data_IF_302555261966
#
_entry.id   IF_302555261966
#
_cell.length_a   1.000
_cell.length_b   1.000
_cell.length_c   1.000
_cell.angle_alpha   90.00
_cell.angle_beta   90.00
_cell.angle_gamma   90.00
#
_symmetry.space_group_name_H-M   'P 1'
#
loop_
_entity.id
_entity.type
_entity.pdbx_description
1 polymer ?
#
# COMPACT_ATOMS: atom_id res chain seq x y z
N UNK A 1 -22.49 44.70 21.93
CA UNK A 1 -21.43 43.61 21.73
C UNK A 1 -21.49 42.38 20.99
N UNK A 2 -20.42 42.03 20.02
CA UNK A 2 -20.28 41.58 18.55
C UNK A 2 -20.50 39.80 19.29
N UNK A 3 -21.67 39.36 18.16
CA UNK A 3 -21.18 37.84 18.17
C UNK A 3 -20.35 37.40 17.28
N UNK A 4 -19.50 36.87 17.69
CA UNK A 4 -18.39 36.81 16.35
C UNK A 4 -19.34 35.41 15.58
N UNK A 5 -19.60 35.08 14.73
CA UNK A 5 -20.37 34.03 13.62
C UNK A 5 -18.54 33.21 13.22
N UNK A 6 -18.75 32.41 13.91
CA UNK A 6 -17.34 31.86 13.15
C UNK A 6 -18.49 30.23 11.62
N UNK A 7 -18.07 30.81 10.44
CA UNK A 7 -18.11 30.56 9.54
C UNK A 7 -17.46 29.38 9.60
N UNK A 8 -17.98 28.00 10.12
CA UNK A 8 -16.90 26.66 9.43
C UNK A 8 -17.21 26.69 7.95
N UNK A 9 -15.48 27.01 7.50
CA UNK A 9 -14.94 26.54 6.01
C UNK A 9 -15.51 25.00 5.87
N UNK A 10 -16.58 25.09 5.00
CA UNK A 10 -16.99 23.67 3.92
C UNK A 10 -16.05 23.91 3.30
N UNK A 11 -14.93 23.47 3.40
CA UNK A 11 -13.66 22.85 2.20
C UNK A 11 -13.53 21.21 1.35
N UNK A 12 -14.57 21.81 1.11
CA UNK A 12 -15.73 20.15 0.18
C UNK A 12 -15.38 20.61 -1.42
N UNK A 13 -13.73 20.70 -1.70
CA UNK A 13 -14.10 20.47 -3.33
C UNK A 13 -14.55 19.44 -3.66
N UNK A 14 -15.46 19.52 -4.57
CA UNK A 14 -16.01 18.51 -5.10
C UNK A 14 -15.29 17.34 -5.63
N UNK A 15 -16.36 15.94 -5.79
CA UNK A 15 -15.58 14.76 -5.63
C UNK A 15 -15.43 14.94 -7.33
N UNK A 16 -14.46 14.29 -8.06
CA UNK A 16 -14.15 14.62 -9.38
C UNK A 16 -13.84 13.34 -9.76
N UNK A 17 -14.45 12.89 -10.80
CA UNK A 17 -14.26 11.46 -11.57
C UNK A 17 -13.42 11.60 -12.73
N UNK A 18 -12.54 10.86 -12.50
CA UNK A 18 -11.65 10.62 -13.55
C UNK A 18 -11.43 9.03 -14.24
N UNK A 19 -11.70 8.90 -15.63
CA UNK A 19 -11.41 7.44 -16.52
C UNK A 19 -9.39 7.00 -16.53
N UNK A 20 -9.44 6.12 -16.11
CA UNK A 20 -7.94 5.20 -16.35
C UNK A 20 -7.60 5.42 -17.71
N UNK A 21 -5.97 5.60 -18.11
CA UNK A 21 -5.76 5.49 -19.16
C UNK A 21 -5.78 4.26 -19.67
N UNK A 22 -5.75 3.70 -21.16
CA UNK A 22 -5.80 2.92 -21.57
C UNK A 22 -5.01 1.65 -21.15
N UNK A 23 -3.82 1.88 -20.84
CA UNK A 23 -2.89 1.07 -20.45
C UNK A 23 -2.87 0.16 -19.02
N UNK A 24 -4.11 1.38 -17.70
CA UNK A 24 -4.39 0.96 -16.60
C UNK A 24 -5.21 -0.17 -16.86
N UNK A 25 -6.27 0.68 -17.60
CA UNK A 25 -7.40 -0.96 -17.95
C UNK A 25 -6.92 -2.09 -18.41
N UNK A 26 -6.37 -2.45 -19.35
CA UNK A 26 -5.94 -3.28 -19.63
C UNK A 26 -5.13 -4.20 -18.94
N UNK A 27 -4.34 -3.41 -18.22
CA UNK A 27 -3.41 -4.26 -16.71
C UNK A 27 -4.50 -4.45 -15.90
N UNK A 28 -5.56 -4.34 -15.28
CA UNK A 28 -6.29 -3.97 -14.28
C UNK A 28 -7.24 -5.27 -15.06
N UNK A 29 -7.66 -5.75 -15.85
CA UNK A 29 -8.29 -6.61 -16.89
C UNK A 29 -7.62 -8.42 -16.72
N UNK A 30 -6.09 -7.66 -17.56
CA UNK A 30 -4.67 -8.78 -17.09
C UNK A 30 -4.69 -9.16 -15.89
N UNK A 31 -4.47 -8.59 -14.39
CA UNK A 31 -4.36 -9.03 -12.92
C UNK A 31 -5.76 -9.85 -12.24
N UNK A 32 -6.42 -9.24 -12.75
CA UNK A 32 -7.67 -10.31 -12.10
C UNK A 32 -7.87 -11.58 -12.65
N UNK A 33 -7.79 -11.66 -14.44
CA UNK A 33 -7.64 -13.18 -14.97
C UNK A 33 -6.33 -13.96 -15.00
N UNK A 34 -4.95 -13.32 -14.88
CA UNK A 34 -4.43 -13.89 -14.81
C UNK A 34 -3.07 -14.54 -13.52
N UNK A 35 -3.55 -14.14 -12.22
CA UNK A 35 -3.24 -13.96 -11.28
C UNK A 35 -3.95 -14.46 -10.22
N UNK A 36 -4.48 -15.27 -10.26
CA UNK A 36 -5.59 -16.22 -9.42
C UNK A 36 -5.04 -16.90 -8.72
N UNK A 37 -3.93 -17.54 -8.64
CA UNK A 37 -3.19 -18.53 -8.16
C UNK A 37 -2.44 -17.75 -7.08
N UNK A 38 -1.99 -16.69 -7.00
CA UNK A 38 -1.53 -16.58 -5.50
C UNK A 38 -1.63 -15.02 -5.19
N UNK A 39 -3.23 -15.06 -4.37
CA UNK A 39 -3.36 -13.84 -3.69
C UNK A 39 -3.00 -13.36 -2.75
N UNK A 40 -1.94 -13.64 -1.94
CA UNK A 40 -1.07 -13.22 -0.71
C UNK A 40 -0.25 -12.05 -1.68
N UNK A 41 0.38 -11.82 -2.82
CA UNK A 41 0.43 -10.93 -3.46
C UNK A 41 0.45 -9.58 -3.29
N UNK A 42 -0.81 -9.17 -3.05
CA UNK A 42 -1.22 -7.71 -2.77
C UNK A 42 -0.68 -7.11 -1.61
N UNK A 43 -0.54 -7.93 -0.47
CA UNK A 43 -0.14 -7.53 0.81
C UNK A 43 1.48 -7.27 0.63
N UNK A 44 2.19 -8.38 -0.15
CA UNK A 44 3.47 -8.04 -0.48
C UNK A 44 3.89 -6.66 -0.97
N UNK A 45 3.13 -6.35 -2.30
CA UNK A 45 3.34 -5.17 -2.77
C UNK A 45 3.03 -4.02 -1.49
N UNK A 46 1.64 -4.22 -1.38
CA UNK A 46 1.67 -2.98 -0.53
C UNK A 46 2.31 -2.25 0.25
N UNK A 47 3.01 -3.39 1.55
CA UNK A 47 3.99 -3.34 2.60
C UNK A 47 4.88 -2.53 1.76
N UNK A 48 5.44 -3.27 0.59
CA UNK A 48 6.76 -2.95 -0.03
C UNK A 48 6.64 -1.20 -0.65
N UNK A 49 6.02 -0.93 -1.00
CA UNK A 49 5.23 0.70 -0.92
C UNK A 49 5.41 1.18 0.03
N UNK A 50 4.61 1.01 1.06
CA UNK A 50 4.60 1.54 2.60
C UNK A 50 6.50 1.77 2.92
N UNK A 51 7.07 0.68 2.85
CA UNK A 51 8.26 0.53 2.99
C UNK A 51 9.25 1.79 2.29
N UNK A 52 9.10 1.67 1.21
CA UNK A 52 9.67 2.61 0.22
C UNK A 52 9.26 4.14 0.18
N UNK A 53 7.81 4.38 1.30
CA UNK A 53 7.80 5.62 1.50
C UNK A 53 8.06 6.31 2.41
N UNK A 54 8.01 5.27 3.57
CA UNK A 54 8.74 5.25 4.88
C UNK A 54 10.61 5.81 4.64
N UNK A 55 11.03 4.96 3.69
CA UNK A 55 12.58 5.38 3.44
C UNK A 55 12.29 6.62 2.84
N UNK A 56 11.73 6.97 2.05
CA UNK A 56 11.76 8.08 0.82
C UNK A 56 11.62 9.26 2.29
N UNK A 57 10.89 9.37 2.91
CA UNK A 57 10.56 10.01 4.23
C UNK A 57 11.41 10.19 5.05
N UNK A 58 11.89 9.20 5.62
CA UNK A 58 13.66 9.54 6.29
C UNK A 58 14.41 10.10 5.39
N UNK A 59 14.66 9.67 4.17
CA UNK A 59 15.86 10.25 3.18
C UNK A 59 15.65 11.97 3.27
N UNK A 60 14.54 12.55 2.73
CA UNK A 60 13.64 13.80 2.82
C UNK A 60 14.14 15.05 3.91
N UNK A 61 13.97 13.78 5.17
CA UNK A 61 14.11 14.22 6.76
C UNK A 61 15.16 14.50 7.10
N UNK A 62 16.45 13.82 6.39
CA UNK A 62 17.68 14.49 6.72
C UNK A 62 18.51 15.97 6.03
N UNK A 63 17.52 16.40 5.01
CA UNK A 63 17.47 17.40 4.65
C UNK A 63 16.54 18.40 5.00
N UNK A 64 15.80 17.98 5.57
CA UNK A 64 14.56 19.23 5.94
C UNK A 64 13.68 18.32 7.40
N UNK A 65 14.04 18.44 8.47
CA UNK A 65 13.84 17.84 9.63
C UNK A 65 12.09 18.06 9.93
N UNK A 66 11.78 19.16 9.37
CA UNK A 66 10.33 19.82 10.14
C UNK A 66 9.27 18.56 9.08
N UNK A 67 9.57 18.25 8.09
CA UNK A 67 9.10 16.63 7.19
C UNK A 67 8.65 15.93 8.59
N UNK A 68 9.48 15.83 10.00
CA UNK A 68 9.41 14.71 10.68
C UNK A 68 7.79 15.33 11.34
N UNK A 69 7.32 16.10 11.55
CA UNK A 69 5.98 16.83 12.00
C UNK A 69 5.68 16.19 13.44
N UNK A 70 7.12 16.13 14.75
CA UNK A 70 6.87 15.25 15.70
C UNK A 70 6.75 14.35 16.02
N UNK A 71 6.63 13.13 14.75
CA UNK A 71 6.69 12.19 14.80
C UNK A 71 8.32 11.19 13.70
N UNK A 72 8.89 11.05 14.14
CA UNK A 72 9.89 10.22 14.01
C UNK A 72 10.13 9.06 13.59
N UNK A 73 9.24 7.91 14.38
CA UNK A 73 9.21 6.61 14.78
C UNK A 73 8.46 6.22 13.04
N UNK A 74 8.98 5.66 11.89
CA UNK A 74 8.73 5.40 11.10
C UNK A 74 7.83 3.88 11.56
N UNK A 75 6.71 3.55 10.44
CA UNK A 75 6.27 2.41 10.89
C UNK A 75 4.99 2.04 9.91
N UNK A 76 4.67 1.37 9.40
CA UNK A 76 3.09 0.33 8.97
C UNK A 76 2.16 -0.63 9.80
N UNK A 77 1.46 0.00 9.97
CA UNK A 77 -0.23 -0.04 10.53
C UNK A 77 -0.85 -0.92 9.62
N UNK A 78 -1.17 -2.45 9.90
CA UNK A 78 -2.43 -3.49 9.22
C UNK A 78 -3.17 -3.49 10.32
N UNK A 79 -4.63 -3.58 9.92
CA UNK A 79 -5.64 -4.04 10.69
C UNK A 79 -6.56 -4.77 9.91
N UNK A 80 -7.36 -5.81 10.52
CA UNK A 80 -8.26 -7.15 9.51
C UNK A 80 -9.80 -6.37 10.24
N UNK A 81 -10.70 -6.37 9.85
CA UNK A 81 -11.90 -5.85 9.78
C UNK A 81 -12.46 -7.35 9.17
N UNK A 82 -12.99 -8.74 9.72
CA UNK A 82 -13.51 -9.62 9.01
C UNK A 82 -15.15 -9.76 9.12
N UNK A 83 -15.96 -8.23 9.95
CA UNK A 83 -17.00 -7.90 9.71
C UNK A 83 -17.68 -7.09 8.80
N UNK A 84 -16.89 -6.05 8.60
CA UNK A 84 -16.60 -5.33 7.73
C UNK A 84 -15.91 -5.87 6.44
N UNK A 85 -15.19 -6.66 5.94
CA UNK A 85 -14.48 -7.27 5.11
C UNK A 85 -13.83 -6.56 4.56
N UNK A 86 -12.84 -6.08 5.40
CA UNK A 86 -11.71 -5.29 4.98
C UNK A 86 -10.19 -5.52 5.57
N UNK A 87 -9.20 -5.07 4.71
CA UNK A 87 -7.68 -5.19 5.02
C UNK A 87 -7.68 -3.42 5.10
N UNK A 88 -6.75 -3.32 6.33
CA UNK A 88 -6.52 -1.81 6.19
C UNK A 88 -4.92 -1.60 6.39
N UNK A 89 -4.12 -1.00 5.40
CA UNK A 89 -2.29 -0.51 5.65
C UNK A 89 -2.52 0.94 5.71
N UNK A 90 -1.95 1.23 6.61
CA UNK A 90 -1.45 2.54 7.33
C UNK A 90 0.12 2.75 7.15
N UNK A 91 0.85 3.74 5.75
CA UNK A 91 2.32 3.93 6.67
C UNK A 91 1.69 5.26 7.08
N UNK A 92 2.88 5.93 7.91
CA UNK A 92 3.32 7.68 8.46
C UNK A 92 4.34 8.07 7.60
N UNK A 93 4.96 7.46 6.56
CA UNK A 93 6.01 7.56 5.45
C UNK A 93 5.27 8.96 4.79
N UNK A 94 5.87 9.09 3.83
CA UNK A 94 6.47 10.76 2.75
C UNK A 94 4.73 11.07 2.30
N UNK A 95 3.99 10.25 1.96
CA UNK A 95 2.38 10.26 1.31
C UNK A 95 2.78 10.60 0.16
N UNK A 96 1.27 11.45 -0.25
CA UNK A 96 1.77 12.37 -1.97
C UNK A 96 0.70 13.07 -1.85
N UNK A 97 1.15 14.42 -2.65
CA UNK A 97 0.06 15.00 -2.75
C UNK A 97 -1.28 15.22 -4.22
N UNK A 98 -1.61 15.64 -4.52
CA UNK A 98 -3.30 15.20 -5.04
C UNK A 98 -2.47 14.89 -6.73
N UNK A 99 -1.70 16.01 -6.77
CA UNK A 99 -0.80 16.00 -8.77
C UNK A 99 0.32 14.22 -8.18
N UNK A 100 0.86 14.10 -7.86
CA UNK A 100 1.23 12.44 -7.22
C UNK A 100 0.46 11.49 -7.58
N UNK A 101 -0.59 11.44 -6.79
CA UNK A 101 -1.88 10.47 -6.82
C UNK A 101 -2.45 10.47 -8.04
N UNK A 102 -2.52 11.61 -9.06
CA UNK A 102 -3.29 11.47 -10.39
C UNK A 102 -1.69 11.19 -11.58
N UNK A 103 -0.45 11.30 -11.10
CA UNK A 103 0.52 10.89 -11.95
C UNK A 103 0.81 9.33 -11.40
N UNK A 104 0.84 9.18 -10.35
CA UNK A 104 1.77 7.48 -9.78
C UNK A 104 0.22 6.19 -9.55
N UNK A 105 -0.87 6.77 -9.40
CA UNK A 105 -2.08 6.45 -9.01
C UNK A 105 -2.75 6.23 -10.58
N UNK A 106 -2.97 7.30 -10.71
CA UNK A 106 -4.14 7.19 -11.71
C UNK A 106 -3.74 7.30 -13.28
N UNK A 107 -2.13 7.16 -13.57
CA UNK A 107 -1.39 7.30 -14.63
C UNK A 107 -0.23 5.98 -14.41
N UNK A 108 -0.17 4.98 -15.42
CA UNK A 108 1.11 4.05 -14.74
C UNK A 108 2.60 4.50 -15.64
N UNK A 109 2.57 5.55 -15.15
CA UNK A 109 3.85 6.45 -15.87
C UNK A 109 5.34 5.83 -16.11
N UNK A 110 5.28 4.77 -16.24
CA UNK A 110 6.80 4.21 -17.04
C UNK A 110 6.63 3.45 -18.56
N UNK A 111 7.43 3.34 -19.23
CA UNK A 111 7.75 3.41 -20.41
C UNK A 111 7.68 1.89 -20.52
N UNK A 112 8.07 0.90 -19.40
CA UNK A 112 7.94 -0.72 -19.68
C UNK A 112 7.11 -1.10 -19.45
N UNK A 113 5.85 -0.67 -18.97
CA UNK A 113 4.32 -1.09 -19.13
C UNK A 113 3.67 -1.29 -20.29
N UNK A 114 3.41 -0.73 -21.19
CA UNK A 114 3.47 -0.86 -22.44
C UNK A 114 3.99 -2.37 -23.03
N UNK A 115 5.21 -2.09 -23.16
CA UNK A 115 6.40 -3.37 -23.39
C UNK A 115 5.46 -4.83 -22.92
N UNK A 116 5.63 -4.63 -21.68
CA UNK A 116 5.00 -5.74 -20.49
C UNK A 116 3.41 -6.28 -21.02
N UNK A 117 3.19 -5.57 -20.99
CA UNK A 117 1.37 -5.56 -21.29
C UNK A 117 1.13 -6.48 -22.82
N UNK A 118 2.57 -6.26 -23.72
CA UNK A 118 2.22 -6.36 -25.47
C UNK A 118 2.80 -7.77 -25.25
N UNK A 119 3.96 -8.62 -24.50
CA UNK A 119 4.84 -9.50 -24.12
C UNK A 119 4.02 -10.49 -23.21
N UNK A 120 3.23 -10.15 -22.88
CA UNK A 120 2.20 -11.06 -21.96
C UNK A 120 1.46 -11.81 -22.77
N UNK A 121 1.99 -13.15 -23.15
CA UNK A 121 0.85 -13.91 -23.60
C UNK A 121 0.12 -14.79 -22.50
N UNK A 122 -1.16 -15.72 -22.91
CA UNK A 122 -1.89 -15.98 -22.07
C UNK A 122 -1.22 -16.87 -21.43
N UNK A 123 -0.26 -17.88 -21.58
CA UNK A 123 0.64 -18.63 -20.82
C UNK A 123 1.58 -17.84 -19.66
N UNK A 124 2.41 -17.17 -20.20
CA UNK A 124 2.80 -16.36 -19.53
C UNK A 124 1.98 -15.52 -18.50
N UNK A 125 0.88 -15.47 -18.53
CA UNK A 125 0.20 -14.64 -17.75
C UNK A 125 0.14 -15.48 -16.55
N UNK A 126 -0.24 -16.84 -16.32
CA UNK A 126 -0.10 -17.68 -15.53
C UNK A 126 0.74 -17.49 -14.55
N UNK A 127 2.06 -16.99 -14.47
CA UNK A 127 2.89 -16.50 -13.90
C UNK A 127 3.04 -15.56 -12.73
N UNK A 128 2.56 -15.54 -12.00
CA UNK A 128 2.19 -14.18 -10.66
C UNK A 128 3.20 -13.40 -10.63
N UNK A 129 4.49 -13.86 -11.07
CA UNK A 129 5.96 -13.67 -10.86
C UNK A 129 6.66 -12.20 -12.09
N UNK A 130 5.44 -11.44 -11.99
CA UNK A 130 6.17 -10.42 -12.97
C UNK A 130 5.32 -8.47 -12.81
N UNK A 131 5.14 -8.79 -11.83
CA UNK A 131 4.18 -7.41 -11.42
C UNK A 131 4.76 -6.22 -11.10
N UNK A 132 5.81 -5.84 -10.13
CA UNK A 132 6.21 -5.06 -9.54
C UNK A 132 7.41 -4.43 -10.29
N UNK A 133 8.17 -4.98 -11.36
CA UNK A 133 8.68 -4.36 -11.92
C UNK A 133 8.09 -3.21 -12.78
N UNK A 134 7.26 -3.34 -12.93
CA UNK A 134 6.29 -2.17 -13.45
C UNK A 134 5.62 -1.24 -12.65
N UNK A 135 5.87 -0.83 -11.57
CA UNK A 135 5.07 0.28 -11.19
C UNK A 135 3.61 -0.05 -10.75
N UNK A 136 3.25 -1.41 -11.13
CA UNK A 136 1.64 -1.71 -10.84
C UNK A 136 1.57 -2.24 -9.69
N UNK A 137 2.22 -2.60 -8.69
CA UNK A 137 1.95 -3.54 -7.47
C UNK A 137 0.87 -3.14 -6.86
N UNK A 138 0.17 -1.48 -6.75
CA UNK A 138 -0.77 -0.67 -6.15
C UNK A 138 -1.76 -1.76 -6.35
N UNK A 139 -2.21 -2.11 -8.04
CA UNK A 139 -3.30 -2.73 -8.34
C UNK A 139 -3.60 -4.19 -8.32
N UNK A 140 -3.12 -4.80 -7.75
CA UNK A 140 -2.81 -6.05 -7.14
C UNK A 140 -3.79 -6.20 -5.88
N UNK A 141 -4.01 -4.90 -5.63
CA UNK A 141 -5.32 -4.50 -4.31
C UNK A 141 -6.41 -5.10 -5.02
N UNK A 142 -6.52 -5.32 -6.29
CA UNK A 142 -8.11 -5.55 -6.94
C UNK A 142 -8.36 -6.77 -7.43
N UNK A 143 -7.10 -7.70 -6.92
CA UNK A 143 -6.84 -9.34 -7.36
C UNK A 143 -7.94 -9.80 -6.25
N UNK A 144 -8.48 -9.22 -4.78
CA UNK A 144 -8.85 -9.30 -3.58
C UNK A 144 -10.35 -8.41 -3.18
N UNK A 145 -9.68 -7.56 -3.43
CA UNK A 145 -10.94 -6.53 -3.50
C UNK A 145 -11.60 -5.63 -4.81
N UNK A 146 -12.71 -5.71 -4.40
CA UNK A 146 -14.05 -4.99 -5.43
C UNK A 146 -13.93 -3.19 -5.31
N UNK A 147 -13.15 -2.85 -4.03
CA UNK A 147 -13.43 -1.55 -4.12
C UNK A 147 -11.98 -1.15 -3.21
N UNK A 148 -11.05 -0.24 -3.46
CA UNK A 148 -10.14 0.28 -3.20
C UNK A 148 -9.86 1.91 -2.28
N UNK A 149 -9.65 2.33 -1.08
CA UNK A 149 -10.08 3.79 -0.69
C UNK A 149 -8.33 3.98 -0.20
N UNK A 150 -7.72 5.00 -0.78
CA UNK A 150 -6.32 5.44 -0.69
C UNK A 150 -6.79 6.85 -0.46
N UNK A 151 -6.39 6.83 0.72
CA UNK A 151 -6.22 8.74 1.89
C UNK A 151 -5.07 8.91 2.15
N UNK A 152 -4.18 9.76 1.46
CA UNK A 152 -3.05 10.12 1.92
C UNK A 152 -2.75 11.53 1.97
N UNK A 153 -1.61 12.06 2.47
CA UNK A 153 -1.16 13.45 2.78
C UNK A 153 0.91 13.51 2.69
N UNK A 154 0.49 14.00 1.63
CA UNK A 154 2.57 14.61 1.68
C UNK A 154 2.95 15.21 3.12
N UNK A 155 3.97 14.56 3.53
CA UNK A 155 4.66 15.34 4.87
C UNK A 155 4.94 16.82 4.30
N UNK A 156 4.76 17.46 5.32
CA UNK A 156 4.68 19.19 5.30
C UNK A 156 3.84 19.84 4.49
N UNK A 157 2.74 19.39 3.59
CA UNK A 157 1.90 19.92 3.36
C UNK A 157 0.89 20.23 4.50
N UNK A 158 -0.28 20.65 4.47
CA UNK A 158 -1.53 21.30 5.27
C UNK A 158 -2.36 20.30 5.08
N UNK A 159 -2.59 20.18 7.00
CA UNK A 159 -3.58 18.73 7.08
C UNK A 159 -4.77 18.68 5.96
N UNK A 160 -5.37 20.09 5.35
CA UNK A 160 -6.72 20.32 4.66
C UNK A 160 -5.98 19.61 3.57
N UNK A 161 -5.09 19.41 2.96
CA UNK A 161 -5.21 19.24 1.65
C UNK A 161 -4.90 17.52 1.20
N UNK A 162 -4.83 16.72 2.28
CA UNK A 162 -5.14 15.55 2.12
C UNK A 162 -6.03 15.29 0.63
N UNK A 163 -5.48 13.92 0.35
CA UNK A 163 -6.28 13.63 -0.84
C UNK A 163 -7.14 11.95 -0.82
N UNK A 164 -8.05 12.17 -1.32
CA UNK A 164 -9.12 10.19 -0.97
C UNK A 164 -8.98 10.31 -2.38
N UNK A 165 -8.48 8.92 -2.94
CA UNK A 165 -8.72 8.36 -3.88
C UNK A 165 -9.58 7.00 -4.22
N UNK A 166 -10.38 6.38 -4.69
CA UNK A 166 -11.52 5.88 -4.51
C UNK A 166 -11.64 5.02 -6.19
N UNK A 167 -11.90 3.66 -5.73
CA UNK A 167 -12.01 3.17 -7.50
C UNK A 167 -12.52 1.55 -7.23
N UNK A 168 -13.35 1.03 -8.18
CA UNK A 168 -13.73 -0.78 -8.25
C UNK A 168 -13.13 -1.23 -9.39
N UNK A 169 -12.13 -0.73 -9.95
CA UNK A 169 -11.18 -0.93 -10.72
C UNK A 169 -11.66 -1.61 -11.90
N UNK A 170 -12.99 -0.63 -11.88
CA UNK A 170 -13.35 -1.07 -13.64
C UNK A 170 -13.78 0.45 -14.52
N UNK A 171 -14.41 1.54 -13.41
CA UNK A 171 -15.28 2.39 -14.15
C UNK A 171 -14.17 3.84 -14.14
N UNK A 172 -13.03 3.66 -14.00
CA UNK A 172 -12.21 4.77 -13.60
C UNK A 172 -11.93 4.50 -12.13
N UNK A 173 -11.71 5.94 -11.28
CA UNK A 173 -11.27 6.52 -10.08
C UNK A 173 -11.91 7.77 -9.62
N UNK A 174 -12.08 8.34 -8.55
CA UNK A 174 -12.83 9.33 -7.88
C UNK A 174 -11.39 10.24 -7.04
N UNK A 175 -11.43 11.78 -7.21
CA UNK A 175 -10.47 12.49 -6.47
C UNK A 175 -11.51 13.17 -5.31
N UNK A 176 -11.04 13.15 -4.37
CA UNK A 176 -11.65 14.02 -3.58
C UNK A 176 -10.38 14.98 -2.41
N UNK A 177 -10.46 16.42 -1.78
CA UNK A 177 -9.58 16.47 -0.99
C UNK A 177 -10.24 16.38 0.18
N UNK A 178 -9.81 16.12 1.21
CA UNK A 178 -10.01 15.66 2.68
C UNK A 178 -8.90 16.08 3.54
N UNK A 179 -9.54 16.73 4.89
CA UNK A 179 -8.43 17.00 5.93
C UNK A 179 -8.13 15.39 6.67
N UNK A 180 -6.99 15.65 6.54
CA UNK A 180 -5.88 14.04 6.91
C UNK A 180 -5.02 14.82 7.91
N UNK A 181 -5.05 14.86 9.39
CA UNK A 181 -4.37 15.14 10.28
C UNK A 181 -2.77 14.70 10.56
N UNK A 182 -2.57 13.50 9.75
CA UNK A 182 -1.44 12.43 9.72
C UNK A 182 -0.97 12.62 8.31
N UNK A 183 0.53 12.42 8.24
CA UNK A 183 1.43 12.36 7.12
C UNK A 183 1.34 10.73 6.32
N UNK A 184 1.50 10.71 5.07
CA UNK A 184 1.37 8.82 4.66
C UNK A 184 0.23 8.88 4.58
N UNK A 185 0.32 7.59 4.14
CA UNK A 185 -0.97 7.01 3.31
C UNK A 185 -1.59 5.98 4.33
N UNK A 186 -3.19 5.94 3.70
CA UNK A 186 -3.83 4.48 4.19
C UNK A 186 -4.60 4.03 2.63
N UNK A 187 -4.61 2.64 3.01
CA UNK A 187 -4.98 1.93 1.78
C UNK A 187 -6.47 0.96 2.37
N UNK A 188 -7.26 1.61 2.55
CA UNK A 188 -8.21 0.21 2.74
C UNK A 188 -8.80 -0.58 1.35
N UNK A 189 -8.62 -1.43 1.87
CA UNK A 189 -9.08 -2.90 0.82
C UNK A 189 -10.57 -2.76 1.19
N UNK A 190 -11.45 -3.12 0.15
CA UNK A 190 -13.16 -3.87 0.42
C UNK A 190 -12.91 -5.26 0.08
N UNK A 191 -13.07 -5.64 0.83
CA UNK A 191 -12.18 -7.65 0.15
C UNK A 191 -13.49 -8.32 -0.56
N UNK A 192 -13.87 -8.96 -1.42
CA UNK A 192 -14.36 -9.83 -2.64
C UNK A 192 -15.13 -10.10 -1.23
N UNK A 193 -16.50 -11.21 -1.77
CA UNK A 193 -17.17 -11.67 -0.52
C UNK A 193 -16.75 -13.21 -0.61
N UNK A 194 -15.66 -13.56 -1.78
CA UNK A 194 -14.88 -15.28 -1.61
C UNK A 194 -13.58 -15.14 -1.02
N UNK A 195 -13.16 -13.84 -1.24
CA UNK A 195 -11.74 -13.28 -0.02
C UNK A 195 -11.80 -12.68 1.18
N UNK A 196 -13.07 -12.72 1.85
CA UNK A 196 -13.50 -12.28 2.94
C UNK A 196 -12.61 -13.24 4.37
N UNK A 197 -12.07 -13.99 4.13
CA UNK A 197 -11.27 -14.86 4.83
C UNK A 197 -9.89 -14.40 4.83
N UNK A 198 -9.27 -13.92 3.87
CA UNK A 198 -8.05 -12.82 4.17
C UNK A 198 -7.83 -12.16 5.22
N UNK A 199 -9.10 -10.91 5.85
CA UNK A 199 -9.32 -10.67 6.70
C UNK A 199 -9.16 -11.39 8.34
N UNK A 200 -8.66 -12.01 7.95
CA UNK A 200 -8.04 -12.90 9.44
C UNK A 200 -6.38 -12.69 10.00
N UNK A 201 -6.27 -11.89 10.98
CA UNK A 201 -5.27 -11.24 11.63
C UNK A 201 -4.05 -12.87 11.62
N UNK A 202 -4.08 -14.23 11.66
CA UNK A 202 -3.75 -15.02 11.77
C UNK A 202 -2.87 -15.37 10.41
N UNK A 203 -3.82 -15.31 9.63
CA UNK A 203 -3.42 -15.52 7.71
C UNK A 203 -2.28 -13.97 7.25
N UNK A 204 -3.24 -12.99 7.81
CA UNK A 204 -2.02 -11.60 7.43
C UNK A 204 -0.44 -11.86 8.08
N UNK A 205 -0.81 -12.17 9.29
CA UNK A 205 0.98 -12.45 10.22
C UNK A 205 1.59 -13.37 9.37
N UNK A 206 1.01 -14.39 8.98
CA UNK A 206 1.73 -15.41 8.08
C UNK A 206 2.25 -14.97 6.93
N UNK A 207 1.47 -13.87 6.21
CA UNK A 207 1.66 -13.62 4.65
C UNK A 207 3.08 -12.03 5.22
N UNK A 208 2.18 -11.92 6.15
CA UNK A 208 3.86 -10.82 6.33
C UNK A 208 5.15 -11.55 6.67
N UNK A 209 4.97 -12.39 7.96
CA UNK A 209 6.24 -12.99 7.72
C UNK A 209 7.23 -13.86 7.03
N UNK A 210 6.44 -14.69 6.04
CA UNK A 210 6.29 -14.61 4.61
C UNK A 210 7.65 -14.15 3.78
N UNK A 211 6.80 -12.64 4.04
CA UNK A 211 7.58 -11.92 2.77
C UNK A 211 7.68 -10.42 3.30
N UNK A 212 7.72 -9.85 4.08
CA UNK A 212 8.22 -8.65 4.39
C UNK A 212 9.68 -8.52 5.74
N UNK A 213 9.73 -9.85 6.43
CA UNK A 213 11.03 -10.45 6.98
C UNK A 213 12.11 -9.39 7.08
N UNK A 214 12.20 -9.28 5.79
CA UNK A 214 13.32 -8.39 5.12
C UNK A 214 13.27 -7.18 5.12
N UNK A 215 12.07 -6.36 5.60
CA UNK A 215 11.88 -4.92 5.85
C UNK A 215 12.15 -4.37 6.82
N UNK A 216 12.97 -3.52 6.62
CA UNK A 216 13.64 -2.82 7.57
C UNK A 216 12.61 -1.44 8.70
N UNK A 217 11.75 -1.50 8.12
CA UNK A 217 10.20 -0.66 8.44
C UNK A 217 9.77 -1.58 9.54
N UNK A 218 9.13 -1.00 10.96
CA UNK A 218 8.55 -1.85 11.77
C UNK A 218 7.01 -2.05 11.39
N UNK A 219 6.30 -3.45 11.17
CA UNK A 219 4.96 -3.64 10.28
C UNK A 219 4.36 -3.97 11.84
N UNK A 220 3.12 -3.26 12.32
CA UNK A 220 2.44 -3.52 13.42
C UNK A 220 0.66 -4.11 13.36
N UNK A 221 0.74 -5.15 14.12
CA UNK A 221 -0.78 -5.29 14.15
C UNK A 221 -1.43 -5.14 15.85
N UNK A 222 -2.71 -5.39 15.53
CA UNK A 222 -3.43 -5.44 16.78
C UNK A 222 -2.49 -7.01 17.43
N UNK A 223 -2.58 -6.70 19.09
CA UNK A 223 -1.84 -7.89 19.86
C UNK A 223 -3.60 -8.94 19.70
N UNK A 224 -3.08 -10.21 19.79
CA UNK A 224 -4.38 -11.31 20.05
C UNK A 224 -4.43 -11.33 21.62
N UNK A 225 -5.71 -11.58 22.30
CA UNK A 225 -5.45 -12.52 23.47
C UNK A 225 -5.43 -13.90 23.16
N UNK A 226 -5.45 -14.42 24.45
CA UNK A 226 -6.01 -15.68 24.51
C UNK A 226 -7.12 -16.45 23.63
N UNK A 227 -7.94 -15.46 23.40
CA UNK A 227 -8.95 -16.45 22.52
C UNK A 227 -8.85 -15.58 20.84
N UNK A 228 -7.84 -14.87 20.49
CA UNK A 228 -7.89 -15.21 19.56
C UNK A 228 -8.20 -13.33 19.23
N UNK A 229 -8.62 -12.72 19.59
CA UNK A 229 -9.24 -11.55 19.44
C UNK A 229 -8.21 -10.26 19.34
N UNK A 230 -8.51 -9.39 18.35
CA UNK A 230 -7.67 -8.17 18.52
C UNK A 230 -8.09 -7.02 19.91
N UNK A 231 -6.84 -6.88 20.46
CA UNK A 231 -6.73 -5.64 21.89
C UNK A 231 -6.41 -4.66 20.97
N UNK A 232 -6.24 -3.64 22.04
CA UNK A 232 -6.10 -2.14 21.40
C UNK A 232 -4.46 -2.11 21.61
N UNK A 233 -3.60 -2.88 21.61
CA UNK A 233 -2.25 -2.88 22.00
C UNK A 233 -1.92 -3.33 20.78
N UNK A 234 -0.26 -2.53 20.03
CA UNK A 234 -0.17 -2.61 18.66
C UNK A 234 1.25 -3.67 19.03
N UNK A 235 1.75 -4.41 18.64
CA UNK A 235 3.14 -5.12 18.18
C UNK A 235 3.55 -5.37 16.89
N UNK A 236 4.79 -5.35 16.78
CA UNK A 236 5.69 -5.24 16.00
C UNK A 236 5.80 -6.80 15.15
N UNK A 237 5.04 -7.07 14.36
CA UNK A 237 5.35 -8.35 13.71
C UNK A 237 6.40 -9.12 12.44
N UNK A 238 6.82 -8.07 12.11
CA UNK A 238 8.00 -8.62 11.16
C UNK A 238 8.93 -8.23 12.03
N UNK A 239 10.32 -9.00 11.69
CA UNK A 239 11.73 -8.93 12.47
C UNK A 239 11.86 -7.53 12.55
N UNK A 240 11.84 -6.97 11.80
CA UNK A 240 12.10 -5.07 11.71
C UNK A 240 13.64 -4.98 11.70
N UNK A 241 14.47 -6.20 11.20
CA UNK A 241 16.12 -6.03 11.28
C UNK A 241 16.43 -5.53 9.55
N UNK A 242 17.42 -5.12 8.95
CA UNK A 242 18.01 -5.15 7.56
C UNK A 242 18.71 -6.42 7.32
N UNK A 243 18.60 -6.95 6.56
CA UNK A 243 19.26 -8.45 6.24
C UNK A 243 20.64 -8.33 6.02
N UNK A 244 21.22 -7.19 5.68
CA UNK A 244 22.15 -7.04 5.22
C UNK A 244 23.34 -6.71 6.61
N UNK A 245 22.69 -6.35 7.39
CA UNK A 245 22.72 -6.46 8.62
C UNK A 245 23.34 -7.84 10.30
N UNK A 246 22.72 -8.80 9.86
CA UNK A 246 22.54 -10.11 9.77
C UNK A 246 23.37 -10.94 9.44
N UNK A 247 24.29 -11.70 10.87
CA UNK A 247 25.08 -12.53 10.42
C UNK A 247 24.68 -13.48 8.84
N UNK A 248 25.35 -14.11 8.22
CA UNK A 248 25.25 -14.81 7.24
C UNK A 248 24.63 -16.46 7.24
N UNK A 249 24.97 -16.77 8.69
CA UNK A 249 24.28 -17.97 9.48
C UNK A 249 22.69 -18.05 9.57
N UNK A 250 22.79 -16.76 10.26
CA UNK A 250 21.18 -16.67 10.50
C UNK A 250 20.29 -16.36 9.30
N UNK A 251 20.16 -16.19 8.32
CA UNK A 251 19.72 -15.79 6.70
C UNK A 251 19.20 -16.98 6.09
N UNK A 252 18.02 -16.91 6.36
CA UNK A 252 17.66 -18.34 5.37
C UNK A 252 18.12 -18.25 3.93
N UNK A 253 18.33 -19.01 3.14
CA UNK A 253 18.06 -18.85 1.45
C UNK A 253 16.57 -18.66 1.06
N UNK A 254 15.29 -18.72 1.67
CA UNK A 254 14.15 -17.83 1.46
C UNK A 254 14.23 -16.47 2.07
N UNK A 255 14.67 -16.04 3.07
CA UNK A 255 15.21 -14.38 3.21
C UNK A 255 15.92 -14.44 2.10
N UNK A 256 16.92 -14.18 1.48
CA UNK A 256 18.14 -13.89 0.46
C UNK A 256 17.01 -14.02 -0.66
N UNK A 257 16.63 -14.65 -1.10
CA UNK A 257 15.35 -14.48 -2.09
C UNK A 257 13.97 -13.26 -2.25
N UNK A 258 13.72 -13.28 -1.06
CA UNK A 258 12.54 -12.52 -0.91
C UNK A 258 13.25 -11.06 -0.66
N UNK A 259 14.43 -10.83 -0.10
CA UNK A 259 15.40 -9.49 -0.17
C UNK A 259 15.62 -9.24 -1.52
N UNK A 260 16.19 -9.90 -2.54
CA UNK A 260 16.69 -9.58 -3.36
C UNK A 260 15.40 -9.56 -4.61
N UNK A 261 14.32 -9.97 -4.48
CA UNK A 261 12.77 -10.15 -4.75
C UNK A 261 12.41 -8.01 -4.76
N UNK A 262 12.62 -7.86 -3.28
CA UNK A 262 11.99 -6.51 -2.89
C UNK A 262 12.86 -5.34 -3.85
N UNK A 263 14.61 -6.04 -3.06
CA UNK A 263 15.60 -4.57 -3.95
C UNK A 263 15.59 -4.35 -5.07
N UNK A 264 15.26 -5.30 -5.56
CA UNK A 264 15.83 -5.52 -7.36
C UNK A 264 13.86 -5.13 -8.09
N UNK A 265 12.95 -5.35 -7.47
CA UNK A 265 11.85 -5.57 -7.80
C UNK A 265 11.49 -5.93 -8.73
N UNK A 266 12.15 -7.35 -8.73
CA UNK A 266 12.00 -9.10 -9.45
C UNK A 266 10.91 -9.96 -8.34
N UNK A 267 10.80 -10.88 -9.20
CA UNK A 267 10.25 -12.10 -8.36
C UNK A 267 10.98 -13.64 -9.13
N UNK A 268 11.72 -13.66 -9.50
CA UNK A 268 12.31 -14.57 -9.84
C UNK A 268 13.59 -14.72 -8.79
N UNK A 269 14.44 -15.71 -8.34
CA UNK A 269 15.27 -16.37 -7.38
C UNK A 269 16.39 -15.70 -8.28
N UNK A 270 17.45 -14.83 -7.35
CA UNK A 270 18.76 -14.52 -8.12
C UNK A 270 19.66 -15.48 -8.38
#
# INVERSE_FOLDING_TARGET
MSEANTKATDNSESKENMQFQTEVDQLLHLMIHSLYSNKEIFLRELISNSADACDKQRFEALSDDSLNEGDSELKIEIESDKEAGTITIRDNGIGMSRDEVVAHIGTIAKSGTKEFIKNLTDEQSKDSNMIGQFGVGFYSAFIVADKVTLTTRRAGDDASTGTIWESDGKSGFTLETTDKASRGTEIVLHLKDEEKELANDWQIRSIISKYSDHISVPINMHKQDEEGKATEEWEVVNKANALWKRSKSEITEEEYKEFYKHVAHDWQDP
#
